data_IF_871529788248
#
_entry.id   IF_871529788248
#
_cell.length_a   1.000
_cell.length_b   1.000
_cell.length_c   1.000
_cell.angle_alpha   90.00
_cell.angle_beta   90.00
_cell.angle_gamma   90.00
#
_symmetry.space_group_name_H-M   'P 1'
#
loop_
_entity.id
_entity.type
_entity.pdbx_description
1 polymer ?
#
# COMPACT_ATOMS: atom_id res chain seq x y z
N UNK A 1 13.65 65.06 -53.89
CA UNK A 1 13.05 63.69 -53.92
C UNK A 1 13.51 62.65 -52.41
N UNK A 2 12.91 62.73 -51.57
CA UNK A 2 13.21 62.28 -50.36
C UNK A 2 11.41 61.66 -49.45
N UNK A 3 11.24 60.58 -50.35
CA UNK A 3 9.61 60.33 -49.55
C UNK A 3 9.86 58.58 -49.38
N UNK A 4 10.76 58.20 -48.84
CA UNK A 4 10.52 56.92 -48.40
C UNK A 4 11.17 56.73 -46.38
N UNK A 5 10.88 57.89 -46.16
CA UNK A 5 11.02 57.79 -44.98
C UNK A 5 9.34 57.70 -43.72
N UNK A 6 9.13 57.15 -43.97
CA UNK A 6 7.94 56.45 -42.64
C UNK A 6 7.60 55.17 -42.93
N UNK A 7 8.12 54.13 -43.73
CA UNK A 7 7.83 53.05 -43.85
C UNK A 7 8.72 51.89 -42.90
N UNK A 8 9.73 52.63 -42.21
CA UNK A 8 10.96 51.68 -41.56
C UNK A 8 10.60 52.16 -40.21
N UNK A 9 9.76 52.70 -39.24
CA UNK A 9 9.28 52.88 -38.05
C UNK A 9 8.15 52.24 -37.63
N UNK A 10 7.57 51.65 -38.39
CA UNK A 10 5.84 50.98 -38.43
C UNK A 10 7.03 49.32 -38.51
N UNK A 11 7.45 48.75 -38.45
CA UNK A 11 8.21 47.30 -38.83
C UNK A 11 9.01 47.62 -37.74
N UNK A 12 9.19 48.17 -36.76
CA UNK A 12 10.15 48.76 -35.63
C UNK A 12 8.81 48.34 -34.55
N UNK A 13 7.93 49.10 -34.73
CA UNK A 13 7.08 48.35 -33.31
C UNK A 13 6.42 47.23 -33.23
N UNK A 14 5.82 46.71 -34.92
CA UNK A 14 5.61 45.60 -34.54
C UNK A 14 6.24 44.73 -34.16
N UNK A 15 7.51 44.74 -34.26
CA UNK A 15 8.89 43.47 -34.45
C UNK A 15 8.88 43.91 -32.39
N UNK A 16 8.88 45.26 -31.49
CA UNK A 16 8.93 45.32 -30.86
C UNK A 16 8.24 45.13 -29.49
N UNK A 17 6.73 44.93 -29.81
CA UNK A 17 5.46 44.20 -29.50
C UNK A 17 5.45 42.63 -30.14
N UNK A 18 6.21 41.92 -30.82
CA UNK A 18 6.13 40.40 -31.16
C UNK A 18 6.78 39.66 -30.13
N UNK A 19 8.24 40.55 -29.69
CA UNK A 19 9.42 40.38 -29.02
C UNK A 19 8.11 40.28 -27.32
N UNK A 20 8.10 40.88 -26.88
CA UNK A 20 7.28 41.32 -25.37
C UNK A 20 6.45 40.65 -25.33
N UNK A 21 5.35 40.29 -26.14
CA UNK A 21 4.33 39.02 -25.70
C UNK A 21 5.19 37.57 -25.87
N UNK A 22 6.15 37.12 -27.06
CA UNK A 22 6.96 36.40 -26.69
C UNK A 22 7.77 35.57 -25.98
N UNK A 23 8.58 37.12 -24.98
CA UNK A 23 8.71 36.86 -23.67
C UNK A 23 7.97 36.65 -22.62
N UNK A 24 6.79 37.33 -22.49
CA UNK A 24 5.99 37.50 -21.37
C UNK A 24 5.04 36.27 -21.70
N UNK A 25 4.97 34.82 -22.17
CA UNK A 25 4.58 33.94 -22.82
C UNK A 25 5.47 32.57 -22.42
N UNK A 26 6.91 33.13 -22.39
CA UNK A 26 7.97 32.35 -21.62
C UNK A 26 8.28 32.18 -20.55
N UNK A 27 7.87 33.72 -19.87
CA UNK A 27 7.97 33.95 -18.37
C UNK A 27 6.60 32.92 -17.71
N UNK A 28 5.45 33.24 -17.89
CA UNK A 28 4.48 32.74 -17.54
C UNK A 28 4.54 31.07 -17.74
N UNK A 29 5.20 30.78 -18.95
CA UNK A 29 5.27 29.27 -19.20
C UNK A 29 6.02 28.57 -17.75
N UNK A 30 7.24 29.33 -18.06
CA UNK A 30 8.45 29.35 -16.24
C UNK A 30 7.70 29.43 -14.96
N UNK A 31 7.12 30.14 -15.25
CA UNK A 31 6.17 30.43 -13.66
C UNK A 31 5.08 29.49 -13.13
N UNK A 32 4.40 28.74 -14.51
CA UNK A 32 3.53 27.82 -14.48
C UNK A 32 4.03 26.66 -13.86
N UNK A 33 5.52 26.04 -14.67
CA UNK A 33 6.06 25.23 -14.60
C UNK A 33 6.83 24.87 -12.86
N UNK A 34 7.06 26.24 -12.31
CA UNK A 34 7.86 26.53 -11.13
C UNK A 34 6.25 26.38 -10.55
N UNK A 35 5.36 27.09 -10.46
CA UNK A 35 4.81 26.61 -9.38
C UNK A 35 3.53 25.17 -9.44
N UNK A 36 3.76 23.99 -10.47
CA UNK A 36 4.05 23.14 -10.71
C UNK A 36 4.76 22.26 -9.46
N UNK A 37 5.77 22.32 -10.17
CA UNK A 37 7.18 21.89 -9.16
C UNK A 37 6.86 22.02 -7.74
N UNK A 38 6.42 23.00 -7.27
CA UNK A 38 6.48 23.72 -5.89
C UNK A 38 5.29 23.04 -5.50
N UNK A 39 4.33 22.68 -6.14
CA UNK A 39 3.01 22.13 -5.76
C UNK A 39 3.23 19.99 -5.39
N UNK A 40 4.22 20.22 -6.14
CA UNK A 40 4.50 18.67 -6.35
C UNK A 40 5.17 18.36 -5.06
N UNK A 41 6.46 18.96 -4.67
CA UNK A 41 6.97 19.23 -3.57
C UNK A 41 6.40 19.45 -2.26
N UNK A 42 5.73 20.01 -2.34
CA UNK A 42 4.44 20.24 -1.17
C UNK A 42 3.66 18.71 -1.22
N UNK A 43 3.15 18.25 -2.01
CA UNK A 43 2.42 17.15 -2.09
C UNK A 43 3.08 15.77 -1.56
N UNK A 44 4.88 16.09 -1.82
CA UNK A 44 5.71 14.94 -1.35
C UNK A 44 6.18 14.83 0.21
N UNK A 45 6.19 16.41 0.69
CA UNK A 45 6.54 17.17 1.98
C UNK A 45 5.47 16.40 2.93
N UNK A 46 3.98 16.79 2.66
CA UNK A 46 2.93 16.29 3.40
C UNK A 46 2.87 14.84 3.12
N UNK A 47 3.14 13.97 1.89
CA UNK A 47 2.98 12.76 1.89
C UNK A 47 4.32 11.96 3.24
N UNK A 48 5.45 12.46 3.05
CA UNK A 48 6.16 11.99 4.06
C UNK A 48 6.09 12.80 5.66
N UNK A 49 5.37 13.79 5.62
CA UNK A 49 4.97 14.18 7.07
C UNK A 49 3.82 13.10 7.41
N UNK A 50 3.04 12.59 6.82
CA UNK A 50 1.94 11.60 7.02
C UNK A 50 2.02 10.00 7.28
N UNK A 51 3.32 9.54 6.44
CA UNK A 51 3.90 8.59 6.54
C UNK A 51 4.31 8.81 8.00
N UNK A 52 5.19 9.87 7.99
CA UNK A 52 6.33 9.53 9.85
C UNK A 52 5.34 9.63 11.22
N UNK A 53 4.26 9.96 10.58
CA UNK A 53 3.29 10.13 11.65
C UNK A 53 2.37 8.72 11.66
N UNK A 54 1.79 8.49 10.68
CA UNK A 54 1.28 6.83 10.39
C UNK A 54 2.46 5.38 10.97
N UNK A 55 3.59 6.20 10.48
CA UNK A 55 4.46 4.74 10.91
C UNK A 55 4.74 4.74 12.67
N UNK A 56 4.77 6.14 12.97
CA UNK A 56 5.17 6.19 14.63
C UNK A 56 3.93 5.66 15.25
N UNK A 57 2.62 5.96 15.16
CA UNK A 57 1.74 5.65 15.61
C UNK A 57 1.62 4.13 15.45
N UNK A 58 1.76 3.44 14.15
CA UNK A 58 1.90 1.91 14.11
C UNK A 58 2.74 1.34 14.89
N UNK A 59 4.11 1.91 14.87
CA UNK A 59 5.13 1.22 15.79
C UNK A 59 4.85 1.22 17.14
N UNK A 60 3.92 2.45 17.70
CA UNK A 60 3.45 1.84 19.21
C UNK A 60 2.26 1.27 19.27
N UNK A 61 1.43 0.74 18.20
CA UNK A 61 0.25 0.08 18.15
C UNK A 61 0.57 -1.29 18.38
N UNK A 62 1.47 -1.81 17.38
CA UNK A 62 2.28 -3.16 17.42
C UNK A 62 2.88 -3.58 18.56
N UNK A 63 3.21 -2.79 19.47
CA UNK A 63 3.55 -3.59 20.94
C UNK A 63 2.75 -3.71 21.83
N UNK A 64 1.59 -3.66 21.30
CA UNK A 64 0.15 -4.20 22.24
C UNK A 64 -0.44 -5.13 21.29
N UNK A 65 0.04 -5.24 20.47
CA UNK A 65 -0.58 -7.07 19.80
C UNK A 65 -1.15 -7.98 20.74
N UNK A 66 -1.80 -8.31 20.76
CA UNK A 66 -2.67 -9.41 21.37
C UNK A 66 -1.93 -10.73 21.28
N UNK A 67 -1.34 -11.28 22.16
CA UNK A 67 -0.58 -13.03 22.94
C UNK A 67 -1.92 -13.99 21.90
N UNK A 68 -0.99 -15.50 21.54
CA UNK A 68 -1.71 -16.04 21.28
C UNK A 68 -2.62 -16.87 22.29
N UNK A 69 -3.61 -17.62 21.96
CA UNK A 69 -4.79 -18.47 23.38
C UNK A 69 -3.37 -19.44 23.75
N UNK A 70 -3.47 -19.75 25.01
CA UNK A 70 -2.55 -20.88 25.58
C UNK A 70 -3.89 -22.03 25.92
N UNK A 71 -3.35 -23.08 25.99
CA UNK A 71 -3.92 -24.75 26.15
C UNK A 71 -4.56 -24.43 27.81
N UNK A 72 -5.40 -24.55 27.49
CA UNK A 72 -6.51 -24.32 28.98
C UNK A 72 -7.28 -23.48 29.03
N UNK A 73 -7.31 -22.43 28.68
CA UNK A 73 -7.47 -20.98 28.71
C UNK A 73 -9.03 -21.30 28.54
N UNK A 74 -9.95 -20.55 29.59
CA UNK A 74 -11.84 -21.06 29.70
C UNK A 74 -12.61 -20.08 28.51
N UNK A 75 -13.61 -20.36 28.24
CA UNK A 75 -14.35 -20.08 27.46
C UNK A 75 -14.57 -18.94 26.95
N UNK A 76 -14.82 -17.95 28.27
CA UNK A 76 -15.24 -16.46 28.74
C UNK A 76 -13.80 -16.03 28.61
N UNK A 77 -12.47 -16.71 28.80
CA UNK A 77 -10.80 -16.26 28.51
C UNK A 77 -10.33 -15.99 27.24
N UNK A 78 -11.10 -16.79 26.41
CA UNK A 78 -10.82 -17.00 24.63
C UNK A 78 -12.16 -15.60 24.11
N UNK A 79 -12.90 -15.67 24.55
CA UNK A 79 -14.24 -14.92 24.05
C UNK A 79 -13.77 -13.26 24.63
N UNK A 80 -13.04 -13.27 25.52
CA UNK A 80 -12.51 -12.11 26.16
C UNK A 80 -11.33 -11.42 25.16
N UNK A 81 -10.55 -12.52 24.25
CA UNK A 81 -9.17 -12.40 23.71
C UNK A 81 -9.28 -12.36 22.61
N UNK A 82 -10.69 -13.20 21.77
CA UNK A 82 -11.20 -12.63 20.55
C UNK A 82 -11.98 -11.40 20.52
N UNK A 83 -12.24 -10.86 21.53
CA UNK A 83 -12.91 -9.53 21.43
C UNK A 83 -11.55 -8.25 21.20
N UNK A 84 -10.90 -8.53 22.34
CA UNK A 84 -9.71 -7.51 22.25
C UNK A 84 -8.84 -7.45 21.24
N UNK A 85 -8.87 -8.67 20.17
CA UNK A 85 -8.55 -9.03 19.23
C UNK A 85 -8.82 -8.51 17.97
N UNK A 86 -10.10 -8.51 18.01
CA UNK A 86 -10.94 -7.74 16.49
C UNK A 86 -10.85 -5.96 17.11
N UNK A 87 -10.95 -5.64 17.93
CA UNK A 87 -10.33 -4.35 18.25
C UNK A 87 -9.36 -3.59 18.40
N UNK A 88 -8.22 -4.35 18.33
CA UNK A 88 -6.71 -4.30 17.96
C UNK A 88 -7.03 -4.21 16.60
N UNK A 89 -7.64 -4.85 16.16
CA UNK A 89 -7.18 -5.35 14.20
C UNK A 89 -8.24 -3.51 13.84
N UNK A 90 -9.49 -3.54 14.06
CA UNK A 90 -9.88 -2.25 13.53
C UNK A 90 -9.05 -0.92 14.09
N UNK A 91 -8.44 -0.97 15.35
CA UNK A 91 -7.48 0.21 15.40
C UNK A 91 -6.08 0.52 14.64
N UNK A 92 -6.00 -1.44 13.80
CA UNK A 92 -4.68 -0.97 13.23
C UNK A 92 -5.04 -0.94 11.53
N UNK A 93 -6.51 -1.19 11.60
CA UNK A 93 -7.07 -0.42 9.85
C UNK A 93 -6.97 0.98 10.15
N UNK A 94 -7.84 1.36 11.34
CA UNK A 94 -7.66 2.87 11.34
C UNK A 94 -6.01 3.89 11.04
N UNK A 95 -4.86 2.94 11.79
CA UNK A 95 -3.90 3.70 11.64
C UNK A 95 -3.34 2.73 9.75
N UNK A 96 -3.46 2.16 9.61
CA UNK A 96 -3.02 1.72 7.93
C UNK A 96 -3.76 2.60 7.04
N UNK A 97 -5.45 3.21 6.70
CA UNK A 97 -5.32 3.69 6.01
C UNK A 97 -5.45 5.03 5.63
N UNK A 98 -4.54 6.09 6.63
CA UNK A 98 -3.66 7.28 6.40
C UNK A 98 -2.49 6.92 5.54
N UNK A 99 -1.73 6.12 5.85
CA UNK A 99 -0.40 5.63 5.44
C UNK A 99 -1.00 5.15 4.19
N UNK A 100 -1.96 4.39 3.66
CA UNK A 100 -2.14 3.54 2.05
C UNK A 100 -2.23 5.28 1.17
N UNK A 101 -3.11 5.91 1.69
CA UNK A 101 -3.24 7.35 1.18
C UNK A 101 -2.09 8.13 0.87
N UNK A 102 -1.36 8.27 1.69
CA UNK A 102 -0.48 8.68 1.49
C UNK A 102 0.72 8.26 0.35
N UNK A 103 0.70 6.68 0.29
CA UNK A 103 1.29 6.10 -0.08
C UNK A 103 1.12 6.22 -2.18
N UNK A 104 -0.11 6.02 -1.82
CA UNK A 104 -0.78 6.20 -3.12
C UNK A 104 -0.58 7.70 -4.04
N UNK A 105 0.18 8.43 -3.60
CA UNK A 105 0.55 9.59 -3.80
C UNK A 105 1.75 9.98 -4.39
N UNK A 106 3.06 8.84 -3.90
CA UNK A 106 4.27 8.65 -4.10
C UNK A 106 4.54 8.52 -5.60
N UNK A 107 5.22 9.05 -6.17
CA UNK A 107 5.43 8.91 -7.64
C UNK A 107 6.25 7.24 -8.08
N UNK A 108 7.33 7.33 -7.35
CA UNK A 108 8.41 6.45 -7.38
C UNK A 108 7.28 4.93 -7.28
N UNK A 109 7.79 4.19 -8.16
CA UNK A 109 6.60 2.62 -8.02
C UNK A 109 7.45 1.52 -7.34
N UNK A 110 8.54 2.04 -7.17
CA UNK A 110 9.68 0.68 -6.55
C UNK A 110 8.86 1.74 -4.93
N UNK A 111 9.39 2.43 -4.19
CA UNK A 111 8.93 2.65 -3.13
C UNK A 111 7.11 2.65 -2.88
N UNK A 112 6.68 3.10 -3.53
CA UNK A 112 5.33 2.43 -3.62
C UNK A 112 4.83 1.30 -3.22
N UNK A 113 5.31 0.37 -3.93
CA UNK A 113 4.85 -0.71 -4.06
C UNK A 113 5.56 -1.13 -2.82
N UNK A 114 6.76 -1.56 -2.26
CA UNK A 114 7.28 -1.83 -1.46
C UNK A 114 6.89 -1.55 0.25
N UNK A 115 6.48 -0.10 -0.26
CA UNK A 115 5.35 0.71 1.27
C UNK A 115 3.76 -0.13 1.23
N UNK A 116 3.49 -0.26 0.26
CA UNK A 116 1.79 -1.08 -0.25
C UNK A 116 2.11 -2.51 0.50
N UNK A 117 3.57 -3.21 -0.15
CA UNK A 117 3.57 -4.76 0.58
C UNK A 117 3.66 -5.02 2.50
N UNK A 118 4.34 -3.72 2.97
CA UNK A 118 4.54 -3.33 3.97
C UNK A 118 2.49 -3.16 4.68
N UNK A 119 2.38 -2.28 4.07
CA UNK A 119 0.91 -2.64 4.76
C UNK A 119 -0.09 -3.50 4.65
N UNK A 120 -0.21 -4.24 3.40
CA UNK A 120 -0.80 -5.96 3.36
C UNK A 120 -0.23 -7.19 3.99
N UNK A 121 0.73 -7.00 4.35
CA UNK A 121 1.48 -7.62 5.49
C UNK A 121 1.04 -7.86 6.67
N UNK A 122 0.88 -5.98 7.35
CA UNK A 122 -0.02 -5.81 8.24
C UNK A 122 -1.61 -6.01 8.56
N UNK A 123 -2.06 -5.69 7.22
CA UNK A 123 -3.54 -6.32 6.81
C UNK A 123 -4.09 -7.62 7.23
N UNK A 124 -2.91 -8.53 6.73
CA UNK A 124 -3.43 -9.66 6.83
C UNK A 124 -2.50 -10.57 7.77
N UNK A 125 -2.52 -10.18 9.21
CA UNK A 125 -1.10 -10.14 10.10
C UNK A 125 -1.75 -11.66 11.18
N UNK A 126 -3.11 -11.36 10.93
CA UNK A 126 -3.60 -13.05 11.56
C UNK A 126 -3.78 -13.95 11.35
N UNK A 127 -4.06 -13.62 9.95
CA UNK A 127 -4.63 -15.21 8.91
C UNK A 127 -3.18 -15.17 8.16
N UNK A 128 -2.25 -14.50 7.76
CA UNK A 128 -1.62 -14.50 6.57
C UNK A 128 0.12 -15.05 6.82
N UNK A 129 0.21 -14.66 8.47
CA UNK A 129 1.30 -14.07 9.15
C UNK A 129 1.86 -15.64 9.83
N UNK A 130 0.96 -16.41 10.00
CA UNK A 130 0.79 -17.42 11.39
C UNK A 130 2.51 -18.40 10.88
N UNK A 131 2.79 -18.41 9.74
CA UNK A 131 3.94 -18.85 9.46
C UNK A 131 5.56 -18.14 10.18
N UNK A 132 5.36 -16.99 10.06
CA UNK A 132 6.27 -15.77 10.39
C UNK A 132 6.41 -15.88 12.29
N UNK A 133 4.98 -16.12 12.58
CA UNK A 133 4.97 -16.34 14.32
C UNK A 133 5.11 -17.47 14.87
N UNK A 134 5.53 -18.60 13.82
CA UNK A 134 6.14 -19.65 14.62
C UNK A 134 7.39 -19.84 15.17
N UNK A 135 7.31 -19.98 16.33
CA UNK A 135 8.76 -19.40 17.12
C UNK A 135 8.99 -18.26 17.25
N UNK A 136 8.18 -17.24 17.05
CA UNK A 136 8.72 -15.92 17.04
C UNK A 136 7.45 -15.11 17.55
N UNK A 137 7.79 -13.79 18.20
CA UNK A 137 7.32 -12.86 18.58
C UNK A 137 6.28 -12.22 17.27
N UNK A 138 5.02 -12.37 17.63
CA UNK A 138 4.07 -11.21 16.80
C UNK A 138 4.43 -9.99 16.71
N UNK A 139 4.81 -9.46 17.86
CA UNK A 139 5.81 -8.00 18.23
C UNK A 139 6.88 -8.02 17.37
N UNK A 140 7.65 -9.02 17.30
CA UNK A 140 8.61 -8.88 16.57
C UNK A 140 8.92 -8.50 15.69
N UNK A 141 7.61 -9.64 14.83
CA UNK A 141 7.52 -9.85 12.92
C UNK A 141 6.95 -8.32 12.60
N UNK A 142 5.40 -7.75 13.16
CA UNK A 142 4.82 -6.93 12.93
C UNK A 142 6.11 -5.56 12.90
N UNK A 143 6.52 -5.39 14.44
CA UNK A 143 7.71 -4.56 14.44
C UNK A 143 9.06 -4.20 13.23
N UNK A 144 9.25 -5.44 12.19
CA UNK A 144 10.51 -5.42 11.69
C UNK A 144 9.56 -4.93 10.15
N UNK A 145 8.10 -5.38 10.13
CA UNK A 145 7.56 -5.41 8.78
C UNK A 145 7.32 -3.48 9.07
N UNK A 146 6.93 -2.65 10.04
CA UNK A 146 6.81 -1.51 10.06
C UNK A 146 8.41 -0.65 10.23
N UNK A 147 8.94 -1.29 10.88
CA UNK A 147 10.62 -0.71 10.49
C UNK A 147 11.22 -0.51 9.13
N UNK A 148 10.65 -2.01 8.41
CA UNK A 148 11.41 -2.07 7.26
C UNK A 148 10.39 -0.38 5.96
N UNK A 149 9.25 -0.84 6.31
CA UNK A 149 8.48 0.96 5.88
C UNK A 149 8.97 2.05 6.05
N UNK A 150 9.30 2.18 7.17
CA UNK A 150 10.06 3.59 7.63
C UNK A 150 11.58 3.90 7.57
N UNK A 151 12.26 2.49 7.27
CA UNK A 151 13.55 2.59 6.41
C UNK A 151 13.75 3.05 5.07
N UNK A 152 12.68 2.56 4.33
CA UNK A 152 12.01 2.61 3.03
C UNK A 152 11.54 4.18 2.63
N UNK A 153 10.83 4.52 3.43
CA UNK A 153 10.63 6.04 2.98
C UNK A 153 11.53 7.12 3.72
N UNK A 154 12.72 6.59 4.80
CA UNK A 154 13.78 7.49 4.88
C UNK A 154 14.74 7.65 4.08
N UNK A 155 15.08 6.05 3.22
CA UNK A 155 16.07 6.16 2.15
C UNK A 155 15.46 6.79 0.67
N UNK A 156 14.04 6.73 0.69
CA UNK A 156 13.20 7.63 -0.44
C UNK A 156 13.34 9.16 -0.53
N UNK A 157 13.42 9.42 0.95
CA UNK A 157 13.63 11.05 1.62
C UNK A 157 14.87 11.61 1.34
N UNK A 158 16.10 10.55 1.36
CA UNK A 158 17.13 11.15 1.06
C UNK A 158 17.96 10.70 -0.21
N UNK A 159 17.41 10.30 -1.37
CA UNK A 159 17.14 10.11 -2.72
C UNK A 159 17.88 8.69 -2.30
N UNK A 160 18.34 7.91 -1.43
CA UNK A 160 19.23 6.64 -1.39
C UNK A 160 18.74 5.38 -2.15
N UNK A 161 19.32 4.50 -2.62
CA UNK A 161 18.55 3.11 -2.80
C UNK A 161 17.98 2.42 -2.13
N UNK A 162 16.81 1.55 -2.19
CA UNK A 162 15.73 1.34 -1.35
C UNK A 162 16.60 0.08 -0.22
N UNK A 163 16.46 0.06 0.73
CA UNK A 163 16.97 -0.98 1.94
C UNK A 163 16.91 -2.31 1.55
N UNK A 164 17.52 -3.32 1.20
CA UNK A 164 17.20 -4.84 1.57
C UNK A 164 16.14 -4.67 2.53
N UNK A 165 15.32 -6.15 1.71
CA UNK A 165 14.14 -6.25 3.39
C UNK A 165 14.80 -7.20 4.01
N UNK A 166 14.25 -6.55 6.02
CA UNK A 166 14.88 -7.09 6.97
C UNK A 166 14.41 -8.49 7.05
N UNK A 167 14.83 -9.52 7.90
CA UNK A 167 14.79 -11.04 8.43
C UNK A 167 13.12 -11.04 8.73
N UNK A 168 12.63 -9.62 9.09
CA UNK A 168 10.96 -10.30 9.84
C UNK A 168 10.20 -9.71 8.76
N UNK A 169 10.09 -8.70 8.04
CA UNK A 169 9.62 -8.41 6.85
C UNK A 169 10.13 -9.91 5.56
N UNK A 170 11.13 -10.38 5.31
CA UNK A 170 11.36 -11.36 4.46
C UNK A 170 10.62 -12.95 5.18
N UNK A 171 10.38 -12.91 6.03
CA UNK A 171 9.87 -14.41 6.94
C UNK A 171 8.08 -13.50 6.81
N UNK A 172 7.68 -12.61 6.87
CA UNK A 172 6.25 -12.32 6.73
C UNK A 172 6.10 -12.35 5.38
N UNK A 173 6.44 -11.83 4.14
CA UNK A 173 6.37 -11.85 2.84
C UNK A 173 6.17 -14.01 2.61
N UNK A 174 7.20 -14.40 3.36
CA UNK A 174 7.51 -15.68 2.68
C UNK A 174 6.64 -16.31 3.62
N UNK A 175 5.90 -16.15 4.56
CA UNK A 175 4.79 -16.60 5.22
C UNK A 175 3.48 -16.78 4.74
N UNK A 176 3.30 -15.68 3.95
CA UNK A 176 1.77 -14.69 3.15
C UNK A 176 2.02 -15.65 1.97
N UNK A 177 2.91 -15.54 1.07
CA UNK A 177 2.98 -16.30 0.20
C UNK A 177 2.63 -18.35 0.65
N UNK A 178 3.17 -18.61 1.88
CA UNK A 178 3.13 -19.78 1.84
C UNK A 178 1.23 -20.40 2.37
N UNK A 179 0.83 -18.93 2.97
CA UNK A 179 -0.68 -19.24 3.05
C UNK A 179 -1.62 -18.99 2.03
N UNK A 180 -1.17 -18.22 0.64
CA UNK A 180 -1.76 -18.38 -0.11
C UNK A 180 -1.78 -19.45 -1.01
N UNK A 181 -0.53 -20.09 -1.13
CA UNK A 181 -0.53 -21.19 -1.75
C UNK A 181 -1.65 -22.11 -0.70
N UNK A 182 -1.55 -22.47 0.21
CA UNK A 182 -2.55 -22.81 1.36
C UNK A 182 -3.87 -22.79 0.76
N UNK A 183 -4.74 -21.59 0.80
CA UNK A 183 -6.12 -21.19 0.74
C UNK A 183 -6.12 -21.22 -0.59
N UNK A 184 -5.26 -21.28 -1.80
CA UNK A 184 -5.62 -21.82 -3.27
C UNK A 184 -5.73 -23.36 -3.46
N UNK A 185 -4.50 -24.01 -2.82
CA UNK A 185 -5.46 -25.83 -2.33
C UNK A 185 -6.54 -25.98 -2.23
N UNK A 186 -6.90 -25.51 -0.76
CA UNK A 186 -8.37 -25.49 -0.16
C UNK A 186 -9.72 -25.21 -0.77
N UNK A 187 -8.97 -24.26 -1.59
CA UNK A 187 -10.70 -23.75 -2.52
C UNK A 187 -10.64 -24.39 -3.98
N UNK A 188 -9.51 -24.78 -4.40
CA UNK A 188 -9.40 -26.20 -5.59
C UNK A 188 -10.19 -27.25 -5.04
N UNK A 189 -9.84 -28.20 -3.88
CA UNK A 189 -10.16 -29.05 -3.22
C UNK A 189 -11.94 -29.13 -2.98
N UNK A 190 -12.59 -27.76 -2.39
CA UNK A 190 -13.63 -27.86 -2.31
C UNK A 190 -14.59 -27.59 -3.98
N UNK A 191 -13.85 -26.69 -4.82
CA UNK A 191 -14.30 -26.63 -5.72
C UNK A 191 -14.73 -28.60 -6.44
N UNK A 192 -13.77 -29.11 -6.61
CA UNK A 192 -13.61 -30.78 -6.61
C UNK A 192 -15.01 -31.32 -6.02
N UNK A 193 -14.83 -30.97 -4.87
CA UNK A 193 -15.78 -31.37 -4.14
C UNK A 193 -17.32 -31.38 -4.50
N UNK A 194 -17.64 -30.28 -4.26
CA UNK A 194 -18.97 -28.93 -4.90
C UNK A 194 -19.20 -29.99 -6.50
N UNK A 195 -18.10 -30.20 -7.21
CA UNK A 195 -18.36 -30.66 -8.19
C UNK A 195 -18.85 -32.02 -8.50
N UNK A 196 -17.99 -33.01 -7.55
CA UNK A 196 -17.77 -34.25 -7.54
C UNK A 196 -19.84 -34.64 -6.66
N UNK A 197 -19.98 -33.78 -6.05
CA UNK A 197 -21.51 -33.71 -5.29
C UNK A 197 -22.65 -33.75 -6.26
N UNK A 198 -22.11 -32.56 -7.33
CA UNK A 198 -23.50 -32.41 -8.52
C UNK A 198 -23.16 -33.74 -9.19
N UNK A 199 -21.81 -34.34 -9.78
CA UNK A 199 -22.07 -35.52 -10.44
C UNK A 199 -22.90 -36.31 -9.63
N UNK A 200 -23.04 -36.57 -8.34
CA UNK A 200 -23.73 -37.61 -7.51
C UNK A 200 -25.09 -37.86 -7.43
N UNK A 201 -25.31 -36.74 -7.40
CA UNK A 201 -26.94 -36.12 -7.63
C UNK A 201 -27.59 -35.97 -8.78
N UNK A 202 -26.89 -35.61 -10.30
CA UNK A 202 -26.98 -36.24 -11.22
C UNK A 202 -27.49 -37.23 -11.50
N UNK A 203 -26.18 -38.27 -10.94
CA UNK A 203 -26.27 -39.77 -11.40
C UNK A 203 -27.70 -40.22 -10.57
N UNK A 204 -27.90 -39.67 -9.19
CA UNK A 204 -29.12 -40.33 -8.96
C UNK A 204 -30.40 -40.06 -9.50
N UNK A 205 -30.70 -39.09 -10.02
CA UNK A 205 -31.77 -38.45 -10.73
C UNK A 205 -31.94 -38.93 -12.11
N UNK A 206 -30.81 -39.69 -12.45
CA UNK A 206 -31.09 -40.50 -14.05
C UNK A 206 -31.56 -41.88 -13.56
N UNK A 207 -31.58 -42.56 -12.49
CA UNK A 207 -31.42 -44.29 -12.18
C UNK A 207 -33.22 -44.10 -12.07
N UNK A 208 -33.65 -44.94 -12.73
CA UNK A 208 -35.00 -45.31 -12.75
C UNK A 208 -35.91 -46.02 -11.94
N UNK A 209 -37.05 -45.65 -11.30
CA UNK A 209 -37.19 -46.25 -9.96
C UNK A 209 -37.81 -48.00 -10.43
N UNK A 210 -36.50 -48.35 -9.07
CA UNK A 210 -36.45 -50.06 -9.20
C UNK A 210 -38.30 -50.58 -9.08
N UNK A 211 -38.45 -51.43 -10.20
CA UNK A 211 -39.84 -51.93 -10.05
C UNK A 211 -39.73 -53.19 -9.09
N UNK A 212 -40.56 -53.20 -8.20
CA UNK A 212 -40.72 -54.70 -7.38
C UNK A 212 -42.10 -54.88 -7.41
#
# INVERSE_FOLDING_TARGET
MDWLSPVSGLVGALFGAAATYGGTRQAQNKALADARQARLEAKQDQAVATLAKAFGDLYQHVRGVPDDWEPGTSAEAVAALTAARETWDEELQDQIAPARLAIGVIRDRKVRHRLKEAMNLLEVWDSGLVYAFHRRSRVWVLHGVVAHAVDCVGAWQREETLPEPNRAFTEARESLAAKRDEWEAIADAEEEDRSRRRALRASRDTEPPSVT
#
